data_IF_730394493386
#
_entry.id   IF_730394493386
#
_cell.length_a   1.000
_cell.length_b   1.000
_cell.length_c   1.000
_cell.angle_alpha   90.00
_cell.angle_beta   90.00
_cell.angle_gamma   90.00
#
_symmetry.space_group_name_H-M   'P 1'
#
loop_
_entity.id
_entity.type
_entity.pdbx_description
1 polymer ?
#
# COMPACT_ATOMS: atom_id res chain seq x y z
N UNK A 1 -6.25 23.01 -2.62
CA UNK A 1 -5.16 22.66 -2.36
C UNK A 1 -4.58 20.79 -2.69
N UNK A 2 -3.61 20.57 -3.49
CA UNK A 2 -3.14 19.39 -3.60
C UNK A 2 -2.59 18.94 -2.57
N UNK A 3 -3.15 17.76 -1.99
CA UNK A 3 -2.68 17.35 -0.17
C UNK A 3 -0.89 16.77 -1.32
N UNK A 4 0.08 16.95 -0.80
CA UNK A 4 1.09 16.35 -1.02
C UNK A 4 0.75 14.86 -1.11
N UNK A 5 1.59 14.49 -1.91
CA UNK A 5 1.62 13.05 -2.07
C UNK A 5 2.07 12.22 -1.15
N UNK A 6 2.33 12.47 -0.46
CA UNK A 6 2.82 11.85 1.18
C UNK A 6 1.79 11.64 2.10
N UNK A 7 1.89 10.20 2.54
CA UNK A 7 0.74 9.87 3.28
C UNK A 7 1.06 10.59 4.75
N UNK A 8 0.51 10.88 5.83
CA UNK A 8 0.24 11.31 7.53
C UNK A 8 0.61 10.30 8.22
N UNK A 9 1.14 10.61 9.02
CA UNK A 9 2.16 9.28 10.01
C UNK A 9 1.24 9.69 11.45
N UNK A 10 0.58 8.84 12.03
CA UNK A 10 -0.47 9.01 13.30
C UNK A 10 0.18 8.86 14.28
N UNK A 11 0.96 8.89 15.41
CA UNK A 11 1.96 8.88 16.52
C UNK A 11 0.52 9.17 18.06
N UNK A 12 0.78 7.70 18.47
CA UNK A 12 0.29 7.50 19.33
C UNK A 12 0.47 8.36 20.95
N UNK A 13 -0.36 9.04 21.58
CA UNK A 13 0.47 9.67 22.62
C UNK A 13 0.45 10.97 22.75
N UNK A 14 0.30 12.22 23.59
CA UNK A 14 0.53 13.72 23.02
C UNK A 14 1.54 14.03 24.25
N UNK A 15 1.84 13.27 25.23
CA UNK A 15 2.70 13.71 26.28
C UNK A 15 4.01 14.01 26.22
N UNK A 16 4.59 13.48 24.80
CA UNK A 16 6.06 14.48 24.91
C UNK A 16 6.35 14.64 23.70
N UNK A 17 5.27 15.55 23.17
CA UNK A 17 5.36 16.51 21.84
C UNK A 17 6.61 16.82 21.34
N UNK A 18 6.83 18.05 22.90
CA UNK A 18 7.78 18.55 22.28
C UNK A 18 8.85 17.87 22.52
N UNK A 19 9.50 17.01 22.75
CA UNK A 19 10.55 16.33 23.09
C UNK A 19 10.94 15.55 21.66
N UNK A 20 9.56 15.05 21.38
CA UNK A 20 9.71 14.51 19.68
C UNK A 20 10.26 15.56 18.71
N UNK A 21 9.51 16.59 18.61
CA UNK A 21 9.93 17.67 18.11
C UNK A 21 11.02 18.21 17.80
N UNK A 22 11.49 18.25 18.77
CA UNK A 22 13.23 18.58 18.84
C UNK A 22 13.79 17.33 18.67
N UNK A 23 13.85 16.11 18.80
CA UNK A 23 14.56 15.17 17.95
C UNK A 23 14.16 15.33 16.28
N UNK A 24 13.23 15.24 15.74
CA UNK A 24 12.71 15.63 14.38
C UNK A 24 13.34 16.53 14.13
N UNK A 25 13.56 17.98 14.79
CA UNK A 25 14.36 19.01 14.10
C UNK A 25 16.10 18.90 13.90
N UNK A 26 16.39 17.58 15.07
CA UNK A 26 17.91 17.90 15.54
C UNK A 26 18.17 17.01 14.01
N UNK A 27 17.46 15.58 13.53
CA UNK A 27 17.46 15.13 12.79
C UNK A 27 17.07 15.69 11.28
N UNK A 28 16.58 17.14 11.00
CA UNK A 28 16.50 17.85 9.67
C UNK A 28 14.97 17.21 9.54
N UNK A 29 14.10 16.68 10.30
CA UNK A 29 13.13 16.34 9.37
C UNK A 29 11.53 17.04 9.09
N UNK A 30 11.53 17.63 8.02
CA UNK A 30 10.86 19.19 7.83
C UNK A 30 9.42 18.25 7.63
N UNK A 31 8.33 18.59 8.29
CA UNK A 31 6.89 18.69 8.18
C UNK A 31 6.42 20.03 8.04
N UNK A 32 4.81 19.95 7.02
CA UNK A 32 4.01 21.11 6.93
C UNK A 32 3.01 21.30 7.93
N UNK A 33 2.62 19.94 8.37
CA UNK A 33 1.54 20.32 9.83
C UNK A 33 1.87 19.21 10.64
N UNK A 34 1.91 19.52 12.01
CA UNK A 34 1.23 18.24 13.25
C UNK A 34 0.07 19.09 13.83
N UNK A 35 -1.27 17.40 13.52
CA UNK A 35 -2.38 18.39 14.38
C UNK A 35 -2.74 17.03 15.21
N UNK A 36 -3.26 17.45 16.90
CA UNK A 36 -3.72 16.17 17.57
C UNK A 36 -4.59 15.60 16.64
N UNK A 37 -5.07 14.25 16.83
CA UNK A 37 -6.57 13.79 16.54
C UNK A 37 -7.02 12.87 17.73
N UNK A 38 -7.50 13.43 18.70
CA UNK A 38 -7.90 12.29 19.88
C UNK A 38 -6.74 12.19 20.64
N UNK A 39 -6.35 10.93 20.96
CA UNK A 39 -4.67 10.45 21.92
C UNK A 39 -3.87 10.33 20.86
N UNK A 40 -3.74 10.80 19.35
CA UNK A 40 -2.72 10.87 18.47
C UNK A 40 -2.44 12.14 18.08
N UNK A 41 -0.77 12.09 17.51
CA UNK A 41 -1.10 13.32 16.40
C UNK A 41 -0.71 12.53 15.41
N UNK A 42 -1.39 13.42 14.45
CA UNK A 42 -0.92 13.22 12.73
C UNK A 42 -0.17 14.44 12.03
N UNK A 43 0.82 13.95 11.95
CA UNK A 43 2.12 14.48 11.32
C UNK A 43 1.60 14.52 9.79
N UNK A 44 2.35 15.52 8.94
CA UNK A 44 2.32 15.75 7.58
C UNK A 44 3.78 16.27 7.01
N UNK A 45 4.59 15.17 6.65
CA UNK A 45 6.23 15.29 6.27
C UNK A 45 5.80 15.75 5.19
N UNK A 46 6.98 16.87 4.32
CA UNK A 46 7.35 17.39 3.05
C UNK A 46 7.38 16.59 2.05
N UNK A 47 8.36 15.62 2.22
CA UNK A 47 8.94 15.03 1.07
C UNK A 47 8.93 13.40 1.43
N UNK A 48 9.03 12.28 0.37
CA UNK A 48 9.14 11.30 0.34
C UNK A 48 10.66 10.83 1.69
N UNK A 49 11.34 11.26 1.64
CA UNK A 49 12.45 11.14 2.51
C UNK A 49 12.56 11.73 3.74
N UNK A 50 11.57 12.53 3.87
CA UNK A 50 11.59 12.84 5.81
C UNK A 50 10.34 12.01 5.74
N UNK A 51 9.39 11.19 5.30
CA UNK A 51 8.56 10.49 5.96
C UNK A 51 9.28 9.34 6.13
N UNK A 52 9.94 9.13 5.31
CA UNK A 52 11.28 7.65 5.64
C UNK A 52 12.42 7.82 6.90
N UNK A 53 12.53 8.90 6.79
CA UNK A 53 12.91 9.48 8.09
C UNK A 53 12.74 9.24 9.67
N UNK A 54 11.40 10.36 9.60
CA UNK A 54 10.26 9.97 10.84
C UNK A 54 9.78 8.82 10.93
N UNK A 55 9.66 7.86 9.80
CA UNK A 55 9.52 6.13 10.49
C UNK A 55 10.45 5.63 11.12
N UNK A 56 11.87 5.79 10.61
CA UNK A 56 12.91 4.93 10.95
C UNK A 56 13.34 5.89 12.29
N UNK A 57 12.83 7.32 12.64
CA UNK A 57 13.05 7.42 14.00
C UNK A 57 12.30 7.13 14.91
N UNK A 58 11.17 7.19 14.77
CA UNK A 58 10.00 6.76 15.60
C UNK A 58 10.37 4.95 16.22
N UNK A 59 10.32 4.37 14.70
CA UNK A 59 10.74 2.58 15.01
C UNK A 59 12.19 2.45 16.13
N UNK A 60 13.38 3.59 15.87
CA UNK A 60 14.33 3.38 16.28
C UNK A 60 13.96 3.62 18.40
N UNK A 61 13.38 4.67 18.63
CA UNK A 61 12.82 5.14 19.86
C UNK A 61 11.44 4.45 20.40
N UNK A 62 11.36 3.27 19.52
CA UNK A 62 10.13 2.39 19.74
C UNK A 62 8.56 3.07 19.78
N UNK A 63 8.30 4.46 19.68
CA UNK A 63 7.50 5.19 19.30
C UNK A 63 6.23 4.65 18.91
N UNK A 64 4.77 4.16 19.53
CA UNK A 64 3.82 3.59 18.87
C UNK A 64 3.09 4.49 17.66
N UNK A 65 3.28 3.75 15.93
CA UNK A 65 2.60 5.03 15.07
C UNK A 65 1.52 4.04 14.08
N UNK A 66 0.66 4.59 13.48
CA UNK A 66 0.44 4.16 12.31
C UNK A 66 1.12 5.00 11.18
N UNK A 67 0.60 4.62 9.87
CA UNK A 67 0.98 5.18 8.12
C UNK A 67 0.14 4.64 7.09
N UNK A 68 0.40 4.88 6.08
CA UNK A 68 0.26 4.46 4.69
C UNK A 68 1.45 4.30 3.88
N UNK A 69 0.85 3.54 3.59
CA UNK A 69 2.43 3.49 1.88
C UNK A 69 2.13 4.47 0.93
N UNK A 70 3.33 5.15 0.74
CA UNK A 70 3.76 6.22 -0.06
C UNK A 70 3.76 6.00 -1.79
N UNK A 71 2.86 6.98 -1.97
CA UNK A 71 2.31 6.85 -3.46
C UNK A 71 2.89 6.37 -4.91
N UNK A 72 4.40 6.48 -4.52
CA UNK A 72 5.18 6.09 -5.53
C UNK A 72 5.86 4.59 -5.10
N UNK A 73 5.62 3.67 -4.27
CA UNK A 73 5.73 2.69 -3.58
C UNK A 73 4.38 2.16 -4.09
N UNK A 74 3.55 2.54 -4.39
CA UNK A 74 2.11 2.01 -4.83
C UNK A 74 2.20 1.59 -6.28
N UNK A 75 2.11 0.05 -6.61
CA UNK A 75 1.85 -0.39 -7.67
C UNK A 75 0.45 0.04 -8.20
N UNK A 76 0.20 -0.09 -9.39
CA UNK A 76 -0.99 -0.17 -10.12
C UNK A 76 -1.60 -1.14 -9.73
N UNK A 77 -2.82 -2.00 -9.94
CA UNK A 77 -3.67 -3.68 -10.25
C UNK A 77 -4.48 -3.33 -10.73
N UNK A 78 -4.51 -4.38 -11.69
CA UNK A 78 -5.66 -4.30 -13.10
C UNK A 78 -5.83 -6.03 -12.88
N UNK A 79 -7.31 -6.42 -13.62
CA UNK A 79 -7.56 -7.51 -13.39
C UNK A 79 -7.30 -7.83 -14.80
N UNK A 80 -6.93 -8.69 -15.26
CA UNK A 80 -6.50 -9.14 -16.97
C UNK A 80 -8.04 -10.68 -17.12
N UNK A 81 -8.75 -10.43 -18.41
CA UNK A 81 -9.83 -11.13 -18.46
C UNK A 81 -9.49 -11.88 -19.70
N UNK A 82 -10.22 -13.04 -20.09
CA UNK A 82 -9.94 -13.81 -21.72
C UNK A 82 -8.75 -14.62 -21.37
N UNK A 83 -8.54 -15.18 -20.19
CA UNK A 83 -7.41 -16.06 -20.54
C UNK A 83 -8.31 -17.38 -19.33
N UNK A 84 -7.66 -18.02 -20.08
CA UNK A 84 -7.97 -19.79 -19.59
C UNK A 84 -7.51 -19.84 -18.21
N UNK A 85 -8.56 -20.70 -17.44
CA UNK A 85 -8.03 -20.87 -15.78
C UNK A 85 -6.81 -21.82 -15.66
N UNK A 86 -6.37 -22.45 -16.59
CA UNK A 86 -5.44 -23.44 -16.90
C UNK A 86 -4.00 -22.92 -17.00
N UNK A 87 -4.03 -21.43 -17.75
CA UNK A 87 -2.87 -20.54 -17.91
C UNK A 87 -1.88 -20.51 -16.54
N UNK A 88 -0.94 -20.48 -17.13
CA UNK A 88 0.35 -20.16 -16.01
C UNK A 88 0.63 -19.00 -16.49
N UNK A 89 0.83 -18.55 -14.59
CA UNK A 89 1.48 -17.30 -14.37
C UNK A 89 2.84 -17.01 -14.89
N UNK A 90 3.07 -17.94 -14.77
CA UNK A 90 5.05 -17.36 -15.75
C UNK A 90 4.70 -17.47 -17.12
N UNK A 91 3.54 -18.03 -18.08
CA UNK A 91 3.50 -17.95 -19.41
C UNK A 91 3.20 -16.06 -19.52
N UNK A 92 2.03 -15.90 -18.66
CA UNK A 92 1.49 -14.38 -18.73
C UNK A 92 2.27 -13.29 -18.13
N UNK A 93 3.41 -14.14 -17.07
CA UNK A 93 4.37 -12.89 -16.72
C UNK A 93 5.64 -12.76 -17.81
N UNK A 94 5.68 -13.95 -18.55
CA UNK A 94 7.02 -13.53 -19.65
C UNK A 94 6.85 -12.91 -20.84
N UNK A 95 5.20 -12.67 -21.13
CA UNK A 95 4.95 -12.48 -22.05
C UNK A 95 4.56 -10.89 -21.64
N UNK A 96 4.09 -10.31 -20.64
CA UNK A 96 4.34 -9.42 -20.59
C UNK A 96 5.43 -8.20 -20.14
N UNK A 97 6.58 -9.04 -19.84
CA UNK A 97 7.98 -8.58 -20.04
C UNK A 97 8.83 -8.45 -21.34
N UNK A 98 8.16 -9.04 -22.00
CA UNK A 98 8.77 -9.42 -23.64
C UNK A 98 7.78 -8.00 -24.46
N UNK A 99 6.74 -7.52 -23.89
CA UNK A 99 5.84 -6.67 -24.14
C UNK A 99 6.08 -5.57 -23.20
N UNK A 100 7.68 -5.20 -22.65
CA UNK A 100 7.96 -4.24 -21.92
C UNK A 100 7.60 -4.05 -20.61
N UNK A 101 7.06 -4.65 -19.68
CA UNK A 101 6.17 -4.61 -18.44
C UNK A 101 7.32 -5.45 -17.66
N UNK A 102 8.41 -4.86 -17.40
CA UNK A 102 9.66 -5.71 -16.80
C UNK A 102 9.38 -5.81 -15.21
N UNK A 103 8.51 -5.01 -14.66
CA UNK A 103 8.24 -5.38 -13.33
C UNK A 103 6.62 -5.92 -12.95
N UNK A 104 6.16 -6.18 -14.15
CA UNK A 104 4.67 -7.42 -13.73
C UNK A 104 4.82 -8.14 -12.79
N UNK A 105 4.27 -8.34 -11.69
CA UNK A 105 3.41 -9.02 -10.68
C UNK A 105 2.16 -9.59 -11.13
N UNK A 106 2.17 -11.11 -11.18
CA UNK A 106 1.01 -11.45 -11.67
C UNK A 106 1.09 -12.44 -10.68
N UNK A 107 -0.45 -12.80 -10.48
CA UNK A 107 -1.54 -13.60 -9.55
C UNK A 107 -3.01 -14.25 -9.92
N UNK A 108 -2.94 -15.18 -9.47
CA UNK A 108 -4.00 -15.75 -10.39
C UNK A 108 -5.24 -15.64 -9.02
N UNK A 109 -6.61 -15.49 -9.41
CA UNK A 109 -7.63 -14.75 -8.19
C UNK A 109 -8.42 -16.42 -8.24
N UNK A 110 -8.83 -16.71 -6.45
CA UNK A 110 -9.37 -17.57 -6.52
C UNK A 110 -10.21 -17.01 -5.86
N UNK A 111 -11.90 -17.67 -6.17
CA UNK A 111 -12.94 -17.56 -5.03
C UNK A 111 -12.90 -18.13 -3.75
N UNK A 112 -13.54 -16.61 -3.87
CA UNK A 112 -13.50 -16.54 -1.55
C UNK A 112 -13.99 -17.46 -1.27
N UNK A 113 -15.29 -18.14 -1.53
CA UNK A 113 -15.90 -19.09 -1.27
C UNK A 113 -15.39 -20.88 -0.74
N UNK A 114 -15.57 -21.11 -2.58
CA UNK A 114 -14.91 -22.86 -3.09
C UNK A 114 -13.39 -22.46 -3.26
N UNK A 115 -12.74 -21.66 -2.62
CA UNK A 115 -10.94 -21.26 -2.93
C UNK A 115 -10.52 -21.67 -4.16
N UNK A 116 -10.85 -22.02 -4.77
CA UNK A 116 -10.82 -22.62 -6.64
C UNK A 116 -10.38 -21.55 -7.34
N UNK A 117 -9.03 -21.34 -8.15
CA UNK A 117 -8.71 -20.84 -8.92
C UNK A 117 -9.73 -20.33 -10.30
N UNK A 118 -9.66 -18.69 -10.40
CA UNK A 118 -10.62 -18.47 -11.43
C UNK A 118 -9.90 -18.36 -12.64
N UNK A 119 -10.69 -17.85 -13.81
CA UNK A 119 -10.06 -17.42 -14.93
C UNK A 119 -9.72 -16.19 -15.10
N UNK A 120 -9.14 -15.47 -13.45
CA UNK A 120 -9.02 -14.20 -13.65
C UNK A 120 -7.57 -13.71 -13.33
N UNK A 121 -6.33 -13.27 -13.62
CA UNK A 121 -5.45 -12.64 -13.22
C UNK A 121 -5.32 -11.36 -12.48
N UNK A 122 -4.93 -11.14 -11.76
CA UNK A 122 -4.26 -9.71 -11.09
C UNK A 122 -2.92 -9.66 -11.40
N UNK A 123 -2.55 -8.52 -12.68
CA UNK A 123 -1.38 -7.83 -12.46
C UNK A 123 -1.00 -6.69 -11.43
N UNK A 124 0.26 -6.64 -11.44
CA UNK A 124 0.68 -5.52 -10.46
C UNK A 124 1.92 -4.83 -10.80
N UNK A 125 1.74 -3.49 -11.53
CA UNK A 125 2.83 -2.92 -12.47
C UNK A 125 3.35 -1.06 -11.91
N UNK A 126 4.32 -0.61 -12.21
CA UNK A 126 4.52 0.93 -12.27
C UNK A 126 3.89 1.62 -13.70
N UNK A 127 4.17 0.69 -14.65
CA UNK A 127 3.65 1.05 -15.87
C UNK A 127 2.32 0.90 -16.37
N UNK A 128 1.45 1.23 -15.56
CA UNK A 128 -0.31 1.20 -16.31
C UNK A 128 -0.56 1.50 -17.42
N UNK A 129 0.51 2.88 -18.06
CA UNK A 129 0.11 3.05 -19.30
C UNK A 129 0.09 1.86 -20.30
N UNK A 130 1.10 1.23 -20.18
CA UNK A 130 1.39 0.61 -21.04
C UNK A 130 0.31 -1.03 -21.06
N UNK A 131 0.29 -1.01 -20.00
CA UNK A 131 -1.77 -2.40 -19.96
C UNK A 131 -2.46 -2.20 -20.82
N UNK A 132 -2.74 -0.53 -21.41
CA UNK A 132 -3.93 -0.20 -22.02
C UNK A 132 -3.60 -0.43 -23.73
N UNK A 133 -2.46 -0.52 -24.16
CA UNK A 133 -1.74 -0.79 -25.43
C UNK A 133 -1.52 -2.04 -25.25
N UNK A 134 -2.27 -3.04 -24.63
CA UNK A 134 -1.80 -4.47 -24.79
C UNK A 134 -3.20 -4.74 -25.04
N UNK A 135 -3.67 -5.43 -26.30
CA UNK A 135 -5.13 -6.32 -26.57
C UNK A 135 -4.50 -7.59 -27.05
N UNK A 136 -3.41 -8.16 -26.88
CA UNK A 136 -3.31 -9.76 -26.48
C UNK A 136 -2.19 -10.05 -25.49
N UNK A 137 -2.47 -11.29 -25.08
CA UNK A 137 -1.70 -11.86 -24.29
C UNK A 137 -1.57 -13.64 -24.85
N UNK A 138 -0.55 -14.01 -24.95
CA UNK A 138 -0.38 -15.52 -25.30
C UNK A 138 -1.21 -15.94 -26.77
N UNK A 139 -1.20 -14.78 -27.52
CA UNK A 139 -2.09 -14.78 -29.01
C UNK A 139 -3.71 -15.10 -28.65
N UNK A 140 -4.32 -14.44 -27.12
CA UNK A 140 -5.30 -14.63 -26.60
C UNK A 140 -5.65 -13.08 -26.52
N UNK A 141 -7.31 -12.87 -26.95
CA UNK A 141 -7.67 -11.44 -26.52
C UNK A 141 -8.02 -10.92 -25.00
N UNK A 142 -7.78 -9.85 -24.62
CA UNK A 142 -7.64 -9.75 -23.13
C UNK A 142 -7.72 -8.29 -22.95
N UNK A 143 -8.81 -8.13 -21.78
CA UNK A 143 -9.01 -6.80 -21.15
C UNK A 143 -8.39 -6.87 -19.83
N UNK A 144 -7.94 -5.17 -19.58
CA UNK A 144 -7.26 -4.87 -18.01
C UNK A 144 -8.41 -4.42 -17.52
N UNK A 145 -9.06 -4.91 -16.26
CA UNK A 145 -10.11 -3.57 -15.41
C UNK A 145 -9.14 -3.72 -14.53
N UNK A 146 -9.97 -2.23 -13.71
CA UNK A 146 -9.52 -2.17 -12.49
C UNK A 146 -10.29 -2.55 -11.60
N UNK A 147 -9.17 -3.27 -10.79
CA UNK A 147 -9.59 -3.88 -9.43
C UNK A 147 -10.87 -3.15 -8.70
N UNK A 148 -11.67 -3.83 -8.47
CA UNK A 148 -13.10 -3.11 -7.39
C UNK A 148 -12.16 -3.05 -6.07
N UNK A 149 -12.44 -1.62 -5.94
CA UNK A 149 -12.26 -1.19 -4.17
C UNK A 149 -13.72 -1.38 -3.38
N UNK A 150 -13.06 -2.62 -2.30
CA UNK A 150 -13.68 -2.62 -1.31
C UNK A 150 -14.44 -1.33 -0.84
N UNK A 151 -15.87 -1.59 -0.51
CA UNK A 151 -16.55 -0.28 0.35
C UNK A 151 -16.38 -0.61 1.41
N UNK A 152 -15.91 -1.52 2.69
CA UNK A 152 -15.80 -2.34 3.75
C UNK A 152 -14.63 -1.27 4.09
N UNK A 153 -13.91 -0.43 5.39
CA UNK A 153 -12.90 -0.15 5.53
C UNK A 153 -11.89 -1.22 5.80
N UNK A 154 -10.65 -1.16 5.68
CA UNK A 154 -9.69 -2.68 5.96
C UNK A 154 -9.28 -2.45 7.59
N UNK A 155 -9.50 -3.65 8.04
CA UNK A 155 -9.07 -3.92 9.29
C UNK A 155 -8.16 -4.09 9.70
N UNK A 156 -7.43 -3.51 10.62
CA UNK A 156 -5.93 -4.08 10.43
C UNK A 156 -5.36 -4.78 11.42
N UNK A 157 -5.40 -6.54 11.24
CA UNK A 157 -5.12 -7.31 11.95
C UNK A 157 -4.15 -7.61 13.24
N UNK A 158 -3.29 -6.24 13.07
CA UNK A 158 -2.56 -6.10 14.23
C UNK A 158 -2.77 -5.56 15.44
N UNK A 159 -3.41 -4.73 15.42
CA UNK A 159 -4.13 -3.99 16.67
C UNK A 159 -5.82 -3.77 16.31
N UNK A 160 -6.23 -4.37 15.42
CA UNK A 160 -8.06 -5.01 15.23
C UNK A 160 -8.63 -3.44 14.82
N UNK A 161 -8.09 -2.25 14.90
CA UNK A 161 -8.20 -0.97 14.22
C UNK A 161 -8.53 -0.90 13.16
N UNK A 162 -9.73 -0.01 12.56
CA UNK A 162 -9.59 0.26 10.93
C UNK A 162 -9.55 1.37 10.34
N UNK A 163 -8.64 1.24 9.04
CA UNK A 163 -8.63 2.37 8.13
C UNK A 163 -7.10 2.75 7.95
N UNK A 164 -6.53 1.07 8.04
CA UNK A 164 -5.18 1.10 8.12
C UNK A 164 -4.69 -0.25 7.96
N UNK A 165 -3.79 -0.65 6.87
CA UNK A 165 -3.29 -2.16 6.99
C UNK A 165 -2.06 -2.59 8.20
N UNK A 166 -1.65 -3.57 8.21
CA UNK A 166 -0.69 -4.18 8.97
C UNK A 166 0.30 -3.88 8.79
N UNK A 167 0.81 -4.46 7.29
CA UNK A 167 2.41 -3.76 7.04
C UNK A 167 2.96 -2.08 7.42
N UNK A 168 1.86 -1.48 7.92
CA UNK A 168 1.97 0.22 7.78
C UNK A 168 1.40 0.74 9.62
N UNK A 169 1.65 -0.69 10.41
CA UNK A 169 1.17 -0.79 11.55
C UNK A 169 2.22 -0.73 12.39
N UNK A 170 2.14 -0.05 13.47
CA UNK A 170 3.53 0.00 14.70
C UNK A 170 3.11 -0.22 16.01
N UNK A 171 1.49 -0.21 16.15
CA UNK A 171 0.41 -0.18 17.28
C UNK A 171 0.69 -1.23 17.94
N UNK A 172 0.90 -1.42 19.48
CA UNK A 172 0.62 -2.41 20.38
C UNK A 172 -0.71 -3.63 19.37
N UNK A 173 -0.55 -4.69 19.67
CA UNK A 173 -1.43 -5.81 19.41
C UNK A 173 -2.80 -5.34 20.55
N UNK A 174 -3.80 -5.31 20.36
CA UNK A 174 -4.96 -5.54 21.53
C UNK A 174 -5.11 -7.17 21.05
N UNK A 175 -5.19 -7.43 22.24
CA UNK A 175 -5.47 -9.20 23.01
C UNK A 175 -7.59 -8.86 22.73
N UNK A 176 -8.26 -9.89 21.82
CA UNK A 176 -8.97 -9.94 22.23
C UNK A 176 -9.08 -10.92 23.52
N UNK A 177 -9.51 -10.84 24.38
CA UNK A 177 -10.32 -12.13 24.87
C UNK A 177 -10.83 -12.94 24.11
N UNK A 178 -10.85 -14.36 24.04
CA UNK A 178 -11.60 -14.87 23.55
C UNK A 178 -12.52 -15.98 23.94
#
# INVERSE_FOLDING_TARGET
MAGTGVPPINIEGTADWSSLSRMMNSKGIQFSKARTAGTSVKVFTNTPADYRQLVALLESIKRPFFTYQLKEDRMDQRVIRGLPREMSVNDIKEDLVSQGIADAVVQQLTSRTTKKPLPLFLVKTKMPEKLAEIQRLAMLTVSFERKKKSSEPSQCYRCQRYGHTQRNCRLAERYMEK
#
